data_IF_149521525026
#
_entry.id   IF_149521525026
#
_cell.length_a   1.000
_cell.length_b   1.000
_cell.length_c   1.000
_cell.angle_alpha   90.00
_cell.angle_beta   90.00
_cell.angle_gamma   90.00
#
_symmetry.space_group_name_H-M   'P 1'
#
loop_
_entity.id
_entity.type
_entity.pdbx_description
1 polymer ?
#
# COMPACT_ATOMS: atom_id res chain seq x y z
N UNK A 1 -54.79 30.79 15.19
CA UNK A 1 -54.68 30.15 16.54
C UNK A 1 -53.11 30.03 17.10
N UNK A 2 -53.03 30.95 18.18
CA UNK A 2 -52.09 31.36 18.99
C UNK A 2 -51.87 30.29 19.56
N UNK A 3 -50.69 29.74 19.93
CA UNK A 3 -50.21 28.72 21.18
C UNK A 3 -48.88 29.15 21.97
N UNK A 4 -48.61 30.04 22.76
CA UNK A 4 -47.36 30.34 23.64
C UNK A 4 -46.59 29.16 24.06
N UNK A 5 -45.16 29.56 23.94
CA UNK A 5 -43.99 29.28 24.59
C UNK A 5 -44.27 29.24 25.69
N UNK A 6 -43.99 28.51 26.87
CA UNK A 6 -43.51 29.13 28.14
C UNK A 6 -41.77 28.62 27.99
N UNK A 7 -41.26 29.62 28.64
CA UNK A 7 -40.28 29.51 29.07
C UNK A 7 -40.17 29.19 30.58
N UNK A 8 -39.38 28.38 31.23
CA UNK A 8 -38.98 28.67 32.75
C UNK A 8 -37.13 28.77 32.97
N UNK A 9 -37.31 29.66 33.58
CA UNK A 9 -36.12 30.63 34.22
C UNK A 9 -36.26 29.58 35.57
N UNK A 10 -35.28 28.97 35.62
CA UNK A 10 -34.81 28.34 37.17
C UNK A 10 -33.21 28.97 37.73
N UNK A 11 -33.35 29.83 38.58
CA UNK A 11 -32.20 30.72 39.04
C UNK A 11 -30.82 29.95 39.53
N UNK A 12 -30.28 30.55 39.48
CA UNK A 12 -28.51 30.75 40.12
C UNK A 12 -28.50 30.64 41.66
N UNK A 13 -28.54 30.04 42.30
CA UNK A 13 -27.78 29.82 43.99
C UNK A 13 -26.33 29.86 44.19
N UNK A 14 -25.64 30.74 43.83
CA UNK A 14 -24.14 30.52 43.80
C UNK A 14 -23.59 30.73 45.72
N UNK A 15 -23.55 29.65 45.77
CA UNK A 15 -22.52 28.42 47.02
C UNK A 15 -21.59 28.98 46.91
N UNK A 16 -20.61 29.70 47.84
CA UNK A 16 -19.30 29.69 47.82
C UNK A 16 -18.63 28.75 48.80
N UNK A 17 -18.11 27.78 47.85
CA UNK A 17 -17.89 26.92 49.01
C UNK A 17 -16.27 27.47 48.81
N UNK A 18 -15.54 27.93 50.24
CA UNK A 18 -13.87 28.28 49.99
C UNK A 18 -13.07 26.82 50.05
N UNK A 19 -12.14 26.72 48.98
CA UNK A 19 -11.36 25.78 48.78
C UNK A 19 -9.82 25.94 49.63
N UNK A 20 -9.37 25.65 50.83
CA UNK A 20 -8.44 25.82 50.63
C UNK A 20 -7.43 24.98 50.49
N UNK A 21 -6.04 25.94 49.38
CA UNK A 21 -5.60 25.30 48.60
C UNK A 21 -4.58 24.54 49.59
N UNK A 22 -4.50 23.10 49.79
CA UNK A 22 -3.49 22.44 50.23
C UNK A 22 -1.85 22.05 49.22
N UNK A 23 -1.48 23.06 49.76
CA UNK A 23 -0.05 22.67 48.92
C UNK A 23 0.58 21.33 49.07
N UNK A 24 -0.05 20.81 48.19
CA UNK A 24 0.68 18.80 48.53
C UNK A 24 1.18 18.92 47.13
N UNK A 25 2.73 18.82 46.56
CA UNK A 25 3.23 18.58 45.40
C UNK A 25 3.02 17.40 45.05
N UNK A 26 2.01 16.76 44.60
CA UNK A 26 1.82 14.95 44.03
C UNK A 26 1.39 15.30 42.99
N UNK A 27 2.61 14.42 41.68
CA UNK A 27 1.92 14.18 40.83
C UNK A 27 0.97 13.65 40.72
N UNK A 28 -0.37 13.53 39.89
CA UNK A 28 -1.27 13.45 39.95
C UNK A 28 -0.65 12.04 38.87
N UNK A 29 -0.83 10.53 39.45
CA UNK A 29 -1.13 9.55 38.25
C UNK A 29 -1.23 10.09 37.18
N UNK A 30 -0.66 10.03 35.99
CA UNK A 30 -1.10 9.94 34.61
C UNK A 30 -2.61 8.88 34.23
N UNK A 31 -3.53 9.78 34.18
CA UNK A 31 -4.72 8.83 33.62
C UNK A 31 -4.40 7.72 32.63
N UNK A 32 -4.63 6.26 32.33
CA UNK A 32 -4.22 5.77 31.37
C UNK A 32 -4.86 6.15 30.00
N UNK A 33 -4.57 6.17 29.26
CA UNK A 33 -4.58 7.42 27.96
C UNK A 33 -5.50 6.32 26.97
N UNK A 34 -6.95 6.33 27.42
CA UNK A 34 -7.40 5.44 26.40
C UNK A 34 -7.01 5.84 24.76
N UNK A 35 -6.82 4.63 24.15
CA UNK A 35 -6.58 4.71 23.32
C UNK A 35 -7.80 4.70 21.67
N UNK A 36 -7.94 5.93 20.86
CA UNK A 36 -9.28 5.31 19.54
C UNK A 36 -9.07 4.13 19.05
N UNK A 37 -10.14 4.11 18.36
CA UNK A 37 -9.89 3.29 17.26
C UNK A 37 -8.93 3.64 16.31
N UNK A 38 -9.09 4.63 15.84
CA UNK A 38 -8.26 5.15 14.98
C UNK A 38 -6.23 5.25 15.18
N UNK A 39 -6.35 5.52 16.66
CA UNK A 39 -5.04 5.29 17.33
C UNK A 39 -4.47 3.81 16.84
N UNK A 40 -5.20 3.13 17.56
CA UNK A 40 -5.26 1.61 17.07
C UNK A 40 -5.02 1.00 15.40
N UNK A 41 -5.82 1.82 14.92
CA UNK A 41 -5.50 1.13 13.25
C UNK A 41 -4.31 1.94 13.10
N UNK A 42 -3.40 3.21 13.35
CA UNK A 42 -2.60 3.68 12.83
C UNK A 42 -1.29 2.88 13.33
N UNK A 43 -1.48 2.50 14.86
CA UNK A 43 -0.47 1.17 15.33
C UNK A 43 0.15 0.13 14.65
N UNK A 44 -1.44 -0.61 14.30
CA UNK A 44 -1.53 -1.79 13.74
C UNK A 44 -0.40 -1.62 12.22
N UNK A 45 -1.15 -0.61 11.26
CA UNK A 45 -0.97 -0.14 10.09
C UNK A 45 1.01 0.22 10.32
N UNK A 46 1.28 1.00 11.30
CA UNK A 46 2.84 1.27 11.17
C UNK A 46 3.66 -0.04 12.22
N UNK A 47 3.08 -1.03 12.66
CA UNK A 47 3.41 -2.67 13.05
C UNK A 47 3.88 -3.46 11.72
N UNK A 48 2.86 -2.93 10.81
CA UNK A 48 2.80 -3.76 9.54
C UNK A 48 3.75 -3.48 8.66
N UNK A 49 3.63 -2.15 8.63
CA UNK A 49 4.96 -1.78 7.92
C UNK A 49 6.18 -1.92 8.13
N UNK A 50 6.40 -1.69 9.70
CA UNK A 50 7.32 -2.57 9.89
C UNK A 50 8.37 -3.86 9.41
N UNK A 51 7.25 -4.85 9.79
CA UNK A 51 7.21 -6.05 9.47
C UNK A 51 7.93 -6.02 8.22
N UNK A 52 6.58 -5.63 6.95
CA UNK A 52 7.24 -4.94 5.49
C UNK A 52 8.59 -4.83 5.13
N UNK A 53 9.01 -4.19 5.84
CA UNK A 53 10.25 -3.79 5.67
C UNK A 53 11.36 -4.56 5.97
N UNK A 54 11.19 -5.26 6.80
CA UNK A 54 11.94 -6.25 7.45
C UNK A 54 11.83 -7.63 6.75
N UNK A 55 10.64 -7.94 6.21
CA UNK A 55 10.40 -9.23 5.15
C UNK A 55 11.48 -8.78 3.82
N UNK A 56 10.92 -7.82 3.02
CA UNK A 56 11.37 -6.59 2.08
C UNK A 56 13.38 -6.83 2.14
N UNK A 57 13.58 -6.72 3.40
CA UNK A 57 15.31 -6.70 3.35
C UNK A 57 15.61 -8.33 3.26
N UNK A 58 14.58 -9.15 4.01
CA UNK A 58 15.32 -10.63 3.95
C UNK A 58 15.23 -11.18 2.59
N UNK A 59 14.31 -10.99 1.57
CA UNK A 59 14.15 -11.33 0.06
C UNK A 59 14.67 -10.85 -0.81
N UNK A 60 15.36 -9.41 -0.49
CA UNK A 60 16.56 -8.85 -1.07
C UNK A 60 17.87 -9.79 -0.65
N UNK A 61 17.55 -9.92 0.38
CA UNK A 61 18.60 -10.54 0.82
C UNK A 61 19.43 -12.05 0.23
N UNK A 62 18.23 -12.82 0.69
CA UNK A 62 17.68 -14.16 -0.67
C UNK A 62 18.22 -13.91 -1.93
N UNK A 63 17.86 -12.91 -2.59
CA UNK A 63 18.30 -12.40 -3.72
C UNK A 63 20.02 -12.90 -4.64
N UNK A 64 20.52 -12.43 -3.34
CA UNK A 64 21.95 -12.04 -3.93
C UNK A 64 22.89 -13.35 -2.78
N UNK A 65 22.04 -14.06 -1.55
CA UNK A 65 23.19 -15.04 -1.10
C UNK A 65 23.30 -16.29 -2.24
N UNK A 66 24.07 -16.41 -2.49
CA UNK A 66 25.23 -17.23 -2.57
C UNK A 66 25.25 -18.63 -2.37
N UNK A 67 24.65 -18.86 -0.79
CA UNK A 67 24.71 -20.46 -0.19
C UNK A 67 22.78 -20.72 -0.43
N UNK A 68 22.79 -22.01 -0.13
CA UNK A 68 21.60 -22.11 -0.55
C UNK A 68 20.85 -22.27 1.06
N UNK A 69 21.43 -22.41 1.80
CA UNK A 69 20.65 -22.85 3.25
C UNK A 69 20.28 -21.55 3.60
N UNK A 70 21.12 -20.75 3.57
CA UNK A 70 20.91 -19.18 3.52
C UNK A 70 19.89 -18.53 3.02
N UNK A 71 19.94 -18.50 1.98
CA UNK A 71 18.81 -17.99 0.86
C UNK A 71 17.87 -18.81 1.18
N UNK A 72 17.89 -20.11 1.83
CA UNK A 72 16.18 -20.70 1.56
C UNK A 72 15.52 -20.36 3.28
N UNK A 73 16.45 -19.71 4.30
CA UNK A 73 16.32 -19.61 5.55
C UNK A 73 15.61 -17.86 5.28
N UNK A 74 15.87 -17.47 4.50
CA UNK A 74 15.45 -15.48 4.43
C UNK A 74 14.52 -15.85 3.98
N UNK A 75 14.01 -16.86 3.04
CA UNK A 75 13.00 -16.41 1.74
C UNK A 75 12.12 -16.99 2.99
N UNK A 76 12.16 -18.46 4.03
CA UNK A 76 11.04 -18.97 4.92
C UNK A 76 10.89 -17.22 5.99
N UNK A 77 11.93 -16.55 6.43
CA UNK A 77 11.89 -15.86 7.01
C UNK A 77 10.86 -14.76 6.71
N UNK A 78 11.05 -14.34 5.46
CA UNK A 78 10.44 -13.20 4.51
C UNK A 78 8.87 -13.43 4.49
N UNK A 79 8.43 -14.71 4.45
CA UNK A 79 7.37 -15.18 3.98
C UNK A 79 6.85 -15.55 5.76
N UNK A 80 7.29 -15.61 6.27
CA UNK A 80 6.76 -15.25 8.19
C UNK A 80 5.97 -13.53 8.48
N UNK A 81 7.33 -12.88 8.16
CA UNK A 81 7.18 -11.51 7.82
C UNK A 81 5.95 -10.80 7.49
N UNK A 82 5.68 -11.26 6.40
CA UNK A 82 4.73 -11.32 5.44
C UNK A 82 3.45 -11.45 5.96
N UNK A 83 3.47 -12.36 6.63
CA UNK A 83 1.81 -13.15 6.79
C UNK A 83 1.78 -12.29 8.15
N UNK A 84 2.41 -12.04 9.47
CA UNK A 84 2.73 -11.26 10.30
C UNK A 84 1.96 -9.94 10.33
N UNK A 85 2.63 -9.29 8.74
CA UNK A 85 2.26 -7.90 8.55
C UNK A 85 1.02 -7.93 7.94
N UNK A 86 0.47 -8.99 7.01
CA UNK A 86 -1.00 -8.55 6.74
C UNK A 86 -2.17 -9.01 7.39
N UNK A 87 -1.87 -10.06 8.54
CA UNK A 87 -2.69 -9.63 10.17
C UNK A 87 -2.48 -8.79 10.55
N UNK A 88 -1.45 -7.85 10.72
CA UNK A 88 -1.53 -6.36 10.98
C UNK A 88 -2.49 -5.20 10.29
N UNK A 89 -2.10 -5.54 8.95
CA UNK A 89 -2.87 -4.54 8.42
C UNK A 89 -4.85 -4.90 8.05
N UNK A 90 -5.25 -6.02 8.02
CA UNK A 90 -6.31 -6.72 8.32
C UNK A 90 -6.92 -6.48 9.29
N UNK A 91 -5.70 -5.84 10.68
CA UNK A 91 -6.87 -5.25 11.72
C UNK A 91 -6.49 -3.53 11.56
N UNK A 92 -5.35 -3.12 11.19
CA UNK A 92 -5.63 -1.76 10.80
C UNK A 92 -7.22 -1.43 9.54
N UNK A 93 -7.44 -1.95 8.93
CA UNK A 93 -8.61 -1.68 8.04
C UNK A 93 -9.55 -2.08 8.69
N UNK A 94 -9.43 -2.56 9.50
CA UNK A 94 -10.87 -3.58 10.14
C UNK A 94 -11.06 -2.61 11.59
N UNK A 95 -10.32 -1.70 11.94
CA UNK A 95 -10.41 -0.63 12.81
C UNK A 95 -10.95 0.47 12.11
N UNK A 96 -10.15 0.49 10.86
CA UNK A 96 -10.53 1.69 9.96
C UNK A 96 -10.73 1.99 8.42
N UNK A 97 -11.84 1.67 8.07
CA UNK A 97 -12.19 0.63 6.86
C UNK A 97 -12.07 1.77 5.88
N UNK A 98 -11.61 2.89 5.96
CA UNK A 98 -11.52 4.18 5.01
C UNK A 98 -9.72 4.12 4.94
N UNK A 99 -8.97 3.51 5.52
CA UNK A 99 -7.64 3.52 5.05
C UNK A 99 -7.21 2.75 3.86
N UNK A 100 -7.28 3.78 3.07
CA UNK A 100 -7.05 4.05 1.46
C UNK A 100 -5.19 2.79 1.46
N UNK A 101 -4.24 3.52 2.19
CA UNK A 101 -3.23 2.39 2.72
C UNK A 101 -2.59 1.55 3.00
N UNK A 102 -3.69 1.20 4.22
CA UNK A 102 -4.06 -0.18 4.87
C UNK A 102 -4.44 -0.84 3.92
N UNK A 103 -5.20 -0.98 3.28
CA UNK A 103 -6.30 -1.64 1.83
C UNK A 103 -4.73 -2.08 1.02
N UNK A 104 -4.12 -1.10 0.37
CA UNK A 104 -2.98 -1.60 -0.09
C UNK A 104 -2.08 -2.59 0.30
N UNK A 105 -1.67 -2.26 1.41
CA UNK A 105 -0.42 -3.04 2.14
C UNK A 105 -1.36 -4.51 2.37
N UNK A 106 -2.46 -4.62 2.53
CA UNK A 106 -3.47 -5.77 2.47
C UNK A 106 -3.03 -6.33 1.42
N UNK A 107 -3.04 -5.63 0.65
CA UNK A 107 -2.70 -6.50 -1.10
C UNK A 107 -1.16 -6.66 -1.22
N UNK A 108 -0.46 -5.57 -0.90
CA UNK A 108 0.64 -6.10 -1.10
C UNK A 108 1.49 -7.29 -0.09
N UNK A 109 0.98 -7.39 0.91
CA UNK A 109 1.48 -8.67 1.54
C UNK A 109 0.77 -9.83 0.92
N UNK A 110 -0.64 -9.75 0.87
CA UNK A 110 -1.21 -10.77 -0.26
C UNK A 110 -0.44 -11.47 -1.22
N UNK A 111 -0.03 -10.88 -2.01
CA UNK A 111 0.33 -10.56 -3.71
C UNK A 111 1.98 -11.15 -2.69
N UNK A 112 2.27 -11.10 -2.15
CA UNK A 112 3.50 -11.58 -1.85
C UNK A 112 4.01 -13.09 -1.06
N UNK A 113 2.40 -13.00 -0.39
CA UNK A 113 2.32 -14.72 0.07
C UNK A 113 1.93 -15.94 -0.85
N UNK A 114 1.88 -14.90 -2.58
CA UNK A 114 1.04 -15.50 -3.60
C UNK A 114 -0.93 -15.73 -3.66
N UNK A 115 -0.94 -14.80 -2.52
CA UNK A 115 -2.79 -15.13 -2.90
C UNK A 115 -3.22 -13.92 -3.79
N UNK A 116 -3.02 -14.11 -5.13
CA UNK A 116 -3.58 -13.14 -5.78
C UNK A 116 -4.42 -12.57 -5.91
N UNK A 117 -6.07 -13.36 -5.64
CA UNK A 117 -7.04 -13.30 -5.50
C UNK A 117 -7.75 -11.95 -4.47
N UNK A 118 -6.67 -12.64 -3.42
CA UNK A 118 -7.32 -11.48 -2.44
C UNK A 118 -6.28 -10.47 -2.39
N UNK A 119 -5.66 -10.29 -2.88
CA UNK A 119 -4.66 -8.89 -3.11
C UNK A 119 -5.13 -7.91 -4.54
N UNK A 120 -5.73 -8.78 -5.40
CA UNK A 120 -6.95 -7.69 -6.46
C UNK A 120 -7.96 -7.65 -5.75
N UNK A 121 -8.68 -8.16 -4.85
CA UNK A 121 -9.83 -7.58 -3.84
C UNK A 121 -9.11 -6.55 -3.14
N UNK A 122 -8.17 -6.50 -2.20
CA UNK A 122 -7.29 -5.31 -1.56
C UNK A 122 -7.45 -4.34 -2.63
N UNK A 123 -6.49 -4.27 -3.52
CA UNK A 123 -6.12 -3.00 -4.34
C UNK A 123 -7.72 -2.82 -4.71
N UNK A 124 -8.62 -3.07 -5.22
CA UNK A 124 -9.85 -2.73 -5.99
C UNK A 124 -10.51 -2.30 -4.90
N UNK A 125 -10.32 -2.41 -3.14
CA UNK A 125 -10.93 -1.04 -2.27
C UNK A 125 -10.03 -0.23 -2.02
N UNK A 126 -8.60 -0.48 -2.20
CA UNK A 126 -7.72 0.75 -1.84
C UNK A 126 -8.13 2.51 -3.47
N UNK A 127 -8.58 1.59 -4.64
CA UNK A 127 -8.68 2.10 -5.45
C UNK A 127 -10.20 3.12 -5.75
N UNK A 128 -10.81 2.31 -5.11
CA UNK A 128 -12.17 3.04 -4.80
C UNK A 128 -12.30 4.26 -3.83
N UNK A 129 -11.43 3.93 -2.74
CA UNK A 129 -10.86 5.03 -1.55
C UNK A 129 -10.10 5.72 -1.88
N UNK A 130 -8.97 5.91 -3.02
CA UNK A 130 -8.23 6.84 -3.46
C UNK A 130 -8.03 6.12 -5.41
N UNK A 131 -8.70 6.60 -6.04
CA UNK A 131 -9.38 6.82 -7.31
C UNK A 131 -7.33 7.03 -8.08
N UNK A 132 -7.11 6.36 -8.81
CA UNK A 132 -5.49 6.38 -9.40
C UNK A 132 -4.28 6.60 -8.38
N UNK A 133 -4.78 5.97 -7.39
CA UNK A 133 -3.27 5.59 -6.68
C UNK A 133 -2.48 4.65 -7.15
N UNK A 134 -1.16 5.33 -7.46
CA UNK A 134 -0.29 4.87 -8.26
C UNK A 134 0.51 3.27 -8.08
N UNK A 135 0.56 3.41 -6.25
CA UNK A 135 1.20 2.17 -5.98
C UNK A 135 0.55 0.77 -5.85
N UNK A 136 -1.17 0.99 -5.72
CA UNK A 136 -2.20 -0.06 -6.11
C UNK A 136 -2.37 -0.31 -7.23
N UNK A 137 -2.31 0.75 -7.88
CA UNK A 137 -2.22 0.20 -9.45
C UNK A 137 -0.93 -0.46 -10.33
N UNK A 138 0.04 -0.12 -9.65
CA UNK A 138 1.67 -1.08 -10.00
C UNK A 138 1.59 -2.20 -9.19
N UNK A 139 1.25 -2.72 -8.20
CA UNK A 139 1.09 -4.08 -7.37
C UNK A 139 -0.01 -4.73 -8.02
N UNK A 140 -1.51 -4.08 -8.47
CA UNK A 140 -2.34 -4.62 -8.86
C UNK A 140 -1.87 -5.33 -10.18
N UNK A 141 -0.97 -4.68 -11.15
CA UNK A 141 -0.06 -4.81 -12.31
C UNK A 141 0.35 -6.17 -12.20
N UNK A 142 1.42 -6.45 -11.13
CA UNK A 142 2.00 -7.59 -10.74
C UNK A 142 1.42 -8.53 -10.21
N UNK A 143 -0.24 -8.25 -9.60
CA UNK A 143 -0.91 -9.66 -9.28
C UNK A 143 -1.84 -9.99 -10.35
N UNK A 144 -1.94 -9.42 -11.10
CA UNK A 144 -2.31 -9.85 -12.61
C UNK A 144 -1.35 -11.19 -13.43
N UNK A 145 0.01 -10.75 -13.10
CA UNK A 145 0.76 -11.13 -13.88
C UNK A 145 1.39 -12.66 -12.78
N UNK A 146 1.36 -12.46 -12.08
CA UNK A 146 1.01 -13.67 -11.21
C UNK A 146 -0.49 -15.18 -11.23
N UNK A 147 -1.38 -14.20 -11.70
CA UNK A 147 -2.62 -14.94 -12.47
C UNK A 147 -2.60 -15.45 -14.15
N UNK A 148 -1.82 -14.90 -14.59
CA UNK A 148 -1.45 -15.08 -16.15
C UNK A 148 -2.29 -14.46 -16.47
N UNK A 149 -2.90 -13.02 -16.09
CA UNK A 149 -3.59 -12.28 -16.74
C UNK A 149 -3.32 -10.83 -17.53
N UNK A 150 -2.29 -10.72 -18.40
CA UNK A 150 -1.89 -10.22 -19.08
C UNK A 150 -2.31 -9.39 -19.71
N UNK A 151 -3.67 -9.32 -19.97
CA UNK A 151 -4.49 -7.83 -20.78
C UNK A 151 -4.71 -7.01 -19.51
N UNK A 152 -5.31 -7.56 -18.52
CA UNK A 152 -5.64 -6.64 -17.08
C UNK A 152 -4.11 -5.90 -16.41
N UNK A 153 -2.81 -6.80 -16.72
CA UNK A 153 -2.01 -6.19 -16.36
C UNK A 153 -1.16 -5.02 -17.27
N UNK A 154 -1.74 -5.24 -18.31
CA UNK A 154 -1.28 -4.14 -19.57
C UNK A 154 -2.29 -2.74 -19.46
N UNK A 155 -3.15 -3.18 -18.83
CA UNK A 155 -4.03 -1.86 -18.92
C UNK A 155 -3.81 -1.80 -17.55
N UNK A 156 -3.37 -1.39 -16.20
CA UNK A 156 -2.90 -1.03 -14.85
C UNK A 156 -1.36 -0.44 -15.35
N UNK A 157 -0.40 -1.14 -16.21
CA UNK A 157 0.14 -0.19 -16.86
C UNK A 157 -0.17 0.98 -18.00
N UNK A 158 -1.19 0.79 -18.53
CA UNK A 158 -1.66 2.18 -19.33
C UNK A 158 -2.41 3.43 -18.31
N UNK A 159 -3.41 2.82 -17.07
CA UNK A 159 -3.58 3.69 -16.35
C UNK A 159 -2.57 4.36 -15.17
N UNK A 160 -1.21 3.85 -15.29
CA UNK A 160 -0.11 4.52 -14.91
C UNK A 160 0.60 5.38 -15.72
N UNK A 161 0.78 4.90 -16.95
CA UNK A 161 1.23 5.94 -17.70
C UNK A 161 0.77 7.18 -18.19
N UNK A 162 -0.41 7.46 -17.94
CA UNK A 162 -1.07 8.72 -17.42
C UNK A 162 -0.75 9.40 -17.03
N UNK A 163 -0.85 8.81 -15.20
CA UNK A 163 -0.41 9.76 -14.22
C UNK A 163 1.12 9.06 -13.40
N UNK A 164 2.00 8.32 -13.50
CA UNK A 164 2.56 8.27 -13.02
C UNK A 164 3.73 7.46 -13.85
N UNK A 165 4.66 7.73 -14.58
CA UNK A 165 5.40 7.40 -15.71
C UNK A 165 6.38 6.52 -14.74
N UNK A 166 7.27 7.24 -13.96
CA UNK A 166 7.91 6.55 -13.26
C UNK A 166 7.51 5.07 -12.45
N UNK A 167 6.61 4.66 -11.88
CA UNK A 167 6.26 3.95 -11.64
C UNK A 167 5.53 2.69 -12.51
N UNK A 168 5.00 3.08 -13.77
CA UNK A 168 4.93 2.78 -15.17
C UNK A 168 5.99 1.76 -15.63
N UNK A 169 6.69 2.17 -15.48
CA UNK A 169 8.35 2.06 -15.56
C UNK A 169 8.84 0.81 -15.27
N UNK A 170 8.65 0.65 -13.99
CA UNK A 170 8.46 -0.20 -12.88
C UNK A 170 7.87 -1.63 -13.14
N UNK A 171 6.92 -1.28 -13.22
CA UNK A 171 5.70 -2.21 -13.94
C UNK A 171 5.83 -3.08 -15.17
N UNK A 172 6.76 -2.24 -15.92
CA UNK A 172 7.05 -2.85 -17.29
C UNK A 172 8.67 -3.50 -17.26
N UNK A 173 8.92 -3.25 -16.49
CA UNK A 173 10.38 -3.79 -16.07
C UNK A 173 9.84 -5.40 -15.00
N UNK A 174 8.67 -5.25 -14.31
CA UNK A 174 8.19 -6.40 -13.67
C UNK A 174 7.70 -7.20 -14.50
N UNK A 175 6.72 -6.85 -16.05
CA UNK A 175 6.21 -7.76 -16.75
C UNK A 175 7.43 -8.37 -17.63
N UNK A 176 8.64 -7.71 -17.69
CA UNK A 176 9.42 -8.26 -19.03
C UNK A 176 10.35 -9.45 -17.67
N UNK A 177 10.57 -9.09 -16.28
CA UNK A 177 11.38 -10.54 -15.75
C UNK A 177 10.13 -11.23 -15.82
N UNK A 178 9.03 -11.38 -15.43
CA UNK A 178 8.10 -12.25 -15.08
C UNK A 178 8.12 -12.75 -16.89
N UNK A 179 7.80 -12.11 -17.76
CA UNK A 179 7.75 -12.85 -19.14
C UNK A 179 8.92 -14.02 -19.31
N UNK A 180 10.12 -13.33 -19.35
CA UNK A 180 11.84 -14.01 -19.29
C UNK A 180 11.67 -15.37 -18.06
N UNK A 181 10.90 -15.26 -16.92
CA UNK A 181 10.79 -16.49 -15.70
C UNK A 181 10.23 -17.28 -16.60
N UNK A 182 9.04 -16.89 -17.17
CA UNK A 182 8.05 -18.08 -17.73
C UNK A 182 8.07 -18.68 -19.11
N UNK A 183 9.16 -17.96 -19.91
CA UNK A 183 9.94 -18.80 -20.71
C UNK A 183 11.26 -19.71 -20.29
N UNK A 184 12.09 -18.97 -19.10
CA UNK A 184 12.90 -20.22 -18.61
C UNK A 184 12.48 -21.17 -17.88
N UNK A 185 11.05 -21.24 -17.45
CA UNK A 185 10.18 -22.14 -16.98
C UNK A 185 9.70 -22.82 -17.69
N UNK A 186 9.87 -22.65 -18.88
CA UNK A 186 9.02 -23.20 -20.38
C UNK A 186 7.49 -23.22 -19.94
N UNK A 187 6.87 -22.60 -19.70
CA UNK A 187 5.53 -22.35 -19.23
C UNK A 187 4.43 -22.31 -20.19
N UNK A 188 3.45 -23.10 -20.26
CA UNK A 188 2.78 -22.39 -21.18
C UNK A 188 1.38 -21.39 -21.39
N UNK A 189 2.22 -20.46 -21.58
CA UNK A 189 1.69 -19.27 -21.41
C UNK A 189 0.83 -18.55 -22.46
N UNK A 190 -0.36 -18.60 -22.73
CA UNK A 190 -0.90 -17.87 -24.08
C UNK A 190 -0.37 -16.57 -24.00
N UNK A 191 -0.40 -16.30 -25.53
CA UNK A 191 0.15 -14.81 -26.14
C UNK A 191 1.45 -14.45 -25.36
N UNK A 192 2.27 -14.99 -24.99
CA UNK A 192 3.72 -14.73 -24.60
C UNK A 192 4.53 -14.08 -25.40
N UNK A 193 3.97 -13.91 -26.82
CA UNK A 193 5.44 -13.65 -27.85
C UNK A 193 4.59 -12.36 -28.34
N UNK A 194 3.29 -11.80 -28.46
CA UNK A 194 2.24 -11.28 -28.10
C UNK A 194 2.87 -9.93 -26.88
N UNK A 195 2.65 -10.98 -26.05
CA UNK A 195 2.92 -9.27 -24.98
C UNK A 195 4.95 -9.19 -25.21
N UNK A 196 5.59 -9.90 -25.16
CA UNK A 196 6.99 -9.79 -25.45
C UNK A 196 7.10 -8.15 -26.19
N UNK A 197 6.02 -8.57 -27.58
CA UNK A 197 6.55 -7.41 -28.68
C UNK A 197 5.83 -6.13 -28.29
N UNK A 198 4.72 -6.09 -26.97
CA UNK A 198 3.96 -5.40 -26.28
C UNK A 198 4.97 -4.19 -25.88
N UNK A 199 5.59 -5.11 -24.83
CA UNK A 199 6.90 -4.87 -23.97
C UNK A 199 7.93 -3.90 -24.66
N UNK A 200 8.49 -4.44 -25.63
CA UNK A 200 9.32 -3.51 -26.63
C UNK A 200 8.90 -2.56 -26.98
N UNK A 201 7.47 -2.28 -27.70
CA UNK A 201 7.00 -1.20 -27.99
C UNK A 201 6.70 0.20 -26.87
N UNK A 202 6.74 -0.61 -26.05
CA UNK A 202 6.15 0.59 -24.38
C UNK A 202 7.44 0.98 -24.41
N UNK A 203 8.65 0.00 -24.12
CA UNK A 203 10.45 0.39 -23.85
C UNK A 203 10.53 1.35 -25.17
N UNK A 204 10.16 1.66 -26.17
CA UNK A 204 10.79 2.61 -27.44
C UNK A 204 10.11 3.61 -27.17
N UNK A 205 8.81 3.95 -26.46
CA UNK A 205 7.92 4.81 -26.65
C UNK A 205 8.18 5.70 -25.27
N UNK A 206 8.82 5.17 -24.22
CA UNK A 206 9.02 5.61 -23.27
C UNK A 206 10.71 6.34 -23.41
N UNK A 207 11.43 5.91 -24.49
CA UNK A 207 12.65 6.07 -24.73
C UNK A 207 12.87 7.14 -25.13
N UNK A 208 11.62 7.18 -26.66
CA UNK A 208 11.49 8.56 -27.31
C UNK A 208 10.89 9.28 -26.81
N UNK A 209 9.67 9.55 -26.10
CA UNK A 209 9.56 10.32 -24.79
C UNK A 209 10.50 11.38 -24.20
N UNK A 210 11.34 10.40 -23.41
CA UNK A 210 12.14 10.91 -22.48
C UNK A 210 13.38 11.48 -23.13
N UNK A 211 13.46 11.67 -24.79
CA UNK A 211 14.51 12.10 -25.52
C UNK A 211 13.97 13.68 -25.97
N UNK A 212 12.62 12.87 -26.17
CA UNK A 212 11.99 14.81 -26.43
C UNK A 212 11.61 15.64 -25.64
N UNK A 213 11.88 15.34 -24.29
CA UNK A 213 11.78 15.80 -22.86
C UNK A 213 13.26 16.43 -22.71
N UNK A 214 14.16 15.88 -22.89
CA UNK A 214 15.55 16.80 -22.59
C UNK A 214 16.24 17.37 -23.47
N UNK A 215 15.43 17.17 -25.03
CA UNK A 215 15.36 18.19 -26.13
C UNK A 215 15.08 19.80 -26.18
N UNK A 216 13.83 19.45 -25.44
CA UNK A 216 12.52 20.27 -24.94
C UNK A 216 13.21 21.02 -23.93
N UNK A 217 13.92 20.65 -22.91
CA UNK A 217 14.25 21.71 -21.84
C UNK A 217 15.75 21.97 -22.31
N UNK A 218 16.40 21.26 -23.39
CA UNK A 218 17.95 21.80 -23.77
C UNK A 218 17.55 23.59 -24.41
N UNK A 219 15.99 23.40 -24.90
CA UNK A 219 15.61 24.00 -25.93
C UNK A 219 15.31 25.70 -25.58
N UNK A 220 14.70 25.20 -24.17
CA UNK A 220 14.32 26.67 -23.24
C UNK A 220 15.14 27.34 -22.49
N UNK A 221 16.61 27.26 -22.90
CA UNK A 221 16.84 28.45 -21.97
C UNK A 221 18.25 28.52 -23.22
N UNK A 222 17.23 29.26 -24.52
CA UNK A 222 18.14 30.01 -25.42
C UNK A 222 17.49 31.09 -25.60
#
# INVERSE_FOLDING_TARGET
>A
MRTLVKLLLAGLLAGQLGLAWANGGGSMPAMPRVETPQQKARDAYNDGVHLVKKADSAQDYALHASDAAKKDKALHEAQGDYAAALERFKQAVGLDDSLAEGWNYVGYTSRKLGHYDDALGAYAKALTLKPGYPDALEYRGEAYLGLNRIPDAQQSYLDLYAGNRALAGKLLSAMKAWSTAQRAAAANVANLDEFDKWIQEREQIAGQTASLTRAGAAASWR
#
